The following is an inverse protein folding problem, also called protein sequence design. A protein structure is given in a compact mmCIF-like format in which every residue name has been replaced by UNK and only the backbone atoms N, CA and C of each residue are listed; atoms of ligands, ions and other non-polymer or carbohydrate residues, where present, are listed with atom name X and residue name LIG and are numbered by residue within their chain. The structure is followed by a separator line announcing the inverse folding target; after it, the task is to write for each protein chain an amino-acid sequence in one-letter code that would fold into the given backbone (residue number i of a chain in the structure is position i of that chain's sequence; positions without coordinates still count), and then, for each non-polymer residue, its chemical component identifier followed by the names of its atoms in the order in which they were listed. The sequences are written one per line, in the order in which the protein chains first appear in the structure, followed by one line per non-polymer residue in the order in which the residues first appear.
data_IF_221897318752
#
_entry.id   IF_221897318752
#
_cell.length_a   1.000
_cell.length_b   1.000
_cell.length_c   1.000
_cell.angle_alpha   90.00
_cell.angle_beta   90.00
_cell.angle_gamma   90.00
#
_symmetry.space_group_name_H-M   'P 1'
#
loop_
_entity.id
_entity.type
_entity.pdbx_description
1 polymer ?
#
# COMPACT_ATOMS: atom_id res chain seq x y z
N UNK A 1 14.28 -2.14 -37.25
CA UNK A 1 14.42 -0.09 -36.79
C UNK A 1 13.39 -0.13 -35.40
N UNK A 2 14.20 0.17 -34.14
CA UNK A 2 13.01 0.09 -33.17
C UNK A 2 12.37 1.49 -33.18
N UNK A 3 11.25 1.60 -32.87
CA UNK A 3 10.27 2.29 -33.08
C UNK A 3 10.61 3.66 -31.63
N UNK A 4 10.59 4.58 -32.00
CA UNK A 4 10.96 5.97 -31.16
C UNK A 4 10.35 5.88 -29.43
N UNK A 5 9.02 4.74 -29.88
CA UNK A 5 8.43 4.59 -28.23
C UNK A 5 9.42 2.73 -27.56
N UNK A 6 9.57 2.22 -28.64
CA UNK A 6 10.62 1.10 -28.21
C UNK A 6 11.90 1.75 -27.76
N UNK A 7 11.82 2.78 -28.20
CA UNK A 7 13.73 3.66 -27.47
C UNK A 7 13.28 3.58 -26.47
N UNK A 8 12.39 4.63 -26.19
CA UNK A 8 12.33 4.76 -25.14
C UNK A 8 11.44 4.15 -23.49
N UNK A 9 10.76 2.98 -23.65
CA UNK A 9 11.13 1.61 -22.80
C UNK A 9 12.00 1.19 -22.76
N UNK A 10 13.73 1.66 -23.37
CA UNK A 10 14.48 0.68 -23.10
C UNK A 10 15.26 1.61 -22.11
N UNK A 11 14.77 3.16 -22.65
CA UNK A 11 15.53 4.08 -21.39
C UNK A 11 14.78 4.17 -20.16
N UNK A 12 14.04 3.17 -20.07
CA UNK A 12 13.30 3.76 -18.16
C UNK A 12 14.26 2.71 -17.28
N UNK A 13 15.54 2.09 -17.38
CA UNK A 13 16.59 1.25 -17.07
C UNK A 13 17.60 2.25 -17.04
N UNK A 14 17.17 3.29 -17.70
CA UNK A 14 18.33 4.34 -18.10
C UNK A 14 18.88 5.33 -16.58
N UNK A 15 19.57 6.05 -16.36
CA UNK A 15 19.77 6.91 -15.21
C UNK A 15 18.90 7.70 -15.32
N UNK A 16 18.84 8.35 -13.67
CA UNK A 16 17.90 8.91 -13.01
C UNK A 16 17.14 10.10 -14.27
N UNK A 17 18.17 10.79 -14.58
CA UNK A 17 17.78 12.16 -15.88
C UNK A 17 16.89 11.59 -17.20
N UNK A 18 17.44 10.63 -17.61
CA UNK A 18 16.60 9.85 -18.93
C UNK A 18 15.90 8.88 -18.44
N UNK A 19 15.93 8.20 -17.67
CA UNK A 19 14.54 7.40 -17.14
C UNK A 19 13.35 8.35 -16.88
N UNK A 20 13.76 9.12 -16.39
CA UNK A 20 12.21 10.60 -16.07
C UNK A 20 11.91 11.03 -17.28
N UNK A 21 13.04 11.40 -18.17
CA UNK A 21 12.27 12.06 -19.69
C UNK A 21 11.66 10.97 -20.43
N UNK A 22 12.43 9.76 -19.93
CA UNK A 22 11.11 8.54 -20.88
C UNK A 22 10.03 8.92 -20.51
N UNK A 23 10.17 8.31 -18.94
CA UNK A 23 8.94 8.23 -18.13
C UNK A 23 7.87 9.01 -18.41
N UNK A 24 8.56 10.44 -18.21
CA UNK A 24 7.50 11.48 -19.06
C UNK A 24 6.85 11.55 -20.12
N UNK A 25 7.35 11.32 -21.57
CA UNK A 25 7.49 11.27 -22.28
C UNK A 25 6.16 10.45 -23.00
N UNK A 26 6.74 8.91 -22.24
CA UNK A 26 5.53 7.50 -22.59
C UNK A 26 4.09 8.24 -21.70
N UNK A 27 4.22 8.73 -20.69
CA UNK A 27 2.33 9.03 -19.96
C UNK A 27 2.75 10.55 -21.27
N UNK A 28 3.11 11.55 -21.47
CA UNK A 28 2.58 12.68 -22.18
C UNK A 28 1.88 11.65 -23.94
N UNK A 29 2.71 10.32 -24.24
CA UNK A 29 2.30 9.88 -25.60
C UNK A 29 0.97 9.03 -25.10
N UNK A 30 0.74 8.83 -23.55
CA UNK A 30 -0.57 7.90 -23.08
C UNK A 30 -0.79 6.68 -23.51
N UNK A 31 -1.90 6.29 -23.52
CA UNK A 31 -2.58 5.36 -24.10
C UNK A 31 -2.28 4.70 -25.31
N UNK A 32 -1.60 5.17 -26.16
CA UNK A 32 -0.62 4.43 -27.21
C UNK A 32 0.84 4.12 -27.32
N UNK A 33 1.15 4.82 -26.21
CA UNK A 33 2.84 3.96 -25.58
C UNK A 33 2.48 2.57 -24.97
N UNK A 34 1.40 1.95 -24.05
CA UNK A 34 1.15 1.17 -23.59
C UNK A 34 1.44 -0.21 -23.90
N UNK A 35 0.86 -0.37 -25.53
CA UNK A 35 1.32 -1.90 -26.26
C UNK A 35 2.93 -2.18 -26.24
N UNK A 36 4.13 -1.06 -26.42
CA UNK A 36 5.44 -1.18 -26.03
C UNK A 36 5.76 -1.27 -25.19
N UNK A 37 5.16 -0.49 -23.77
CA UNK A 37 5.84 -0.68 -22.84
C UNK A 37 5.10 -2.12 -21.87
N UNK A 38 4.10 -2.72 -22.46
CA UNK A 38 3.69 -3.76 -21.81
C UNK A 38 4.47 -4.69 -22.46
N UNK A 39 4.67 -4.94 -24.08
CA UNK A 39 5.49 -5.70 -25.08
C UNK A 39 7.08 -5.78 -24.20
N UNK A 40 7.95 -4.45 -23.80
CA UNK A 40 9.15 -4.75 -23.32
C UNK A 40 9.27 -4.55 -21.81
N UNK A 41 8.14 -4.90 -20.94
CA UNK A 41 8.13 -4.71 -19.52
C UNK A 41 9.24 -5.77 -19.31
N UNK A 42 9.05 -7.18 -19.61
CA UNK A 42 9.97 -7.97 -19.31
C UNK A 42 10.97 -8.23 -19.24
N UNK A 43 11.54 -7.24 -20.08
CA UNK A 43 13.14 -6.91 -20.98
C UNK A 43 13.72 -5.72 -19.92
N UNK A 44 12.92 -5.21 -19.26
CA UNK A 44 13.44 -4.43 -18.13
C UNK A 44 13.92 -5.01 -16.81
N UNK A 45 15.12 -4.04 -16.25
CA UNK A 45 15.49 -4.44 -15.10
C UNK A 45 14.20 -4.21 -13.74
N UNK A 46 14.73 -4.24 -12.26
CA UNK A 46 13.50 -3.78 -11.24
C UNK A 46 13.74 -2.22 -11.26
N UNK A 47 14.24 -1.58 -11.66
CA UNK A 47 13.92 0.02 -11.90
C UNK A 47 13.43 0.37 -12.80
N UNK A 48 13.45 -0.19 -13.90
CA UNK A 48 12.40 0.23 -15.06
C UNK A 48 11.39 -0.36 -15.47
N UNK A 49 11.30 -1.11 -14.18
CA UNK A 49 9.67 -2.08 -14.10
C UNK A 49 9.01 -1.58 -13.10
N UNK A 50 9.69 -0.51 -11.93
CA UNK A 50 9.07 0.29 -11.47
C UNK A 50 8.59 1.48 -11.83
N UNK A 51 9.45 1.93 -12.69
CA UNK A 51 9.12 3.24 -13.63
C UNK A 51 8.13 2.90 -14.41
N UNK A 52 8.28 1.83 -15.05
CA UNK A 52 6.98 1.44 -15.91
C UNK A 52 5.10 1.17 -15.17
N UNK A 53 5.75 0.68 -14.12
CA UNK A 53 3.89 0.70 -13.38
C UNK A 53 4.11 2.22 -12.98
N UNK A 54 4.72 3.03 -13.33
CA UNK A 54 4.44 4.72 -13.02
C UNK A 54 3.67 5.13 -13.52
N UNK A 55 4.12 4.62 -15.05
CA UNK A 55 3.31 4.99 -16.29
C UNK A 55 1.84 4.45 -16.17
N UNK A 56 1.87 3.34 -15.60
CA UNK A 56 0.39 2.91 -15.87
C UNK A 56 -0.21 3.01 -15.52
N UNK A 57 -0.01 3.82 -14.13
CA UNK A 57 -0.92 4.80 -12.93
C UNK A 57 -1.21 5.94 -13.25
N UNK A 58 -0.27 6.74 -14.13
CA UNK A 58 -0.44 8.03 -14.10
C UNK A 58 -0.83 7.71 -15.90
N UNK A 59 -1.08 6.84 -16.84
CA UNK A 59 -1.88 6.62 -17.98
C UNK A 59 -3.02 6.35 -17.65
N UNK A 60 -3.71 5.96 -16.62
CA UNK A 60 -5.31 5.18 -16.01
C UNK A 60 -5.68 4.20 -16.68
N UNK A 61 -5.26 3.85 -17.75
CA UNK A 61 -5.67 2.58 -18.92
C UNK A 61 -5.61 1.54 -18.23
N UNK A 62 -7.06 0.65 -18.29
CA UNK A 62 -6.68 -0.40 -17.39
C UNK A 62 -6.01 -1.69 -18.54
N UNK A 63 -5.77 -1.47 -20.02
CA UNK A 63 -5.00 -2.59 -20.61
C UNK A 63 -4.00 -3.08 -20.34
N UNK A 64 -3.12 -2.39 -19.35
CA UNK A 64 -1.65 -2.76 -18.52
C UNK A 64 -2.11 -3.76 -17.63
N UNK A 65 -3.07 -4.09 -17.34
CA UNK A 65 -4.13 -4.99 -16.15
C UNK A 65 -3.03 -6.63 -16.26
N UNK A 66 -3.33 -7.28 -17.36
CA UNK A 66 -2.51 -8.28 -17.24
C UNK A 66 -0.49 -8.64 -17.47
N UNK A 67 -0.18 -7.14 -17.75
CA UNK A 67 0.76 -7.41 -17.05
C UNK A 67 1.50 -6.79 -15.75
N UNK A 68 0.79 -6.29 -15.42
CA UNK A 68 0.73 -5.66 -13.95
C UNK A 68 0.52 -7.15 -13.19
N UNK A 69 -0.41 -7.98 -13.72
CA UNK A 69 -0.90 -9.29 -12.78
C UNK A 69 0.48 -10.41 -12.79
N UNK A 70 0.91 -10.29 -14.10
CA UNK A 70 2.64 -11.01 -14.43
C UNK A 70 3.48 -10.01 -13.53
N UNK A 71 3.86 -9.00 -13.03
CA UNK A 71 4.76 -8.56 -11.93
C UNK A 71 4.24 -9.26 -10.66
N UNK A 72 3.06 -9.48 -10.01
CA UNK A 72 3.09 -10.09 -9.15
C UNK A 72 3.67 -11.57 -8.78
N UNK A 73 4.68 -12.28 -9.85
CA UNK A 73 5.54 -13.63 -9.69
C UNK A 73 7.03 -12.95 -9.65
N UNK A 74 6.89 -11.67 -9.77
CA UNK A 74 8.79 -10.42 -9.87
C UNK A 74 9.41 -11.21 -8.69
N UNK A 75 10.61 -11.75 -9.26
CA UNK A 75 11.90 -12.05 -7.80
C UNK A 75 11.80 -10.56 -7.31
N UNK A 76 11.42 -9.26 -7.22
CA UNK A 76 12.02 -8.19 -6.47
C UNK A 76 10.13 -7.53 -5.50
N UNK A 77 10.21 -7.72 -4.16
CA UNK A 77 9.36 -7.55 -3.57
C UNK A 77 8.73 -6.43 -3.59
N UNK A 78 9.03 -5.22 -3.80
CA UNK A 78 9.02 -3.91 -4.15
C UNK A 78 8.40 -4.42 -5.41
N UNK A 79 8.54 -4.75 -6.71
CA UNK A 79 8.00 -4.95 -8.23
C UNK A 79 6.35 -5.82 -7.34
N UNK A 80 6.59 -6.63 -6.62
CA UNK A 80 5.24 -7.40 -6.73
C UNK A 80 4.28 -5.99 -5.73
N UNK A 81 4.82 -5.39 -4.77
CA UNK A 81 4.05 -4.57 -3.97
C UNK A 81 3.16 -3.74 -4.92
N UNK A 82 4.18 -2.98 -5.62
CA UNK A 82 3.97 -1.73 -6.52
C UNK A 82 2.62 -2.22 -7.37
N UNK A 83 3.01 -3.63 -7.96
CA UNK A 83 2.13 -3.81 -9.19
C UNK A 83 1.03 -4.70 -8.40
N UNK A 84 0.27 -4.98 -7.28
CA UNK A 84 -0.69 -5.26 -6.38
C UNK A 84 -1.24 -3.67 -6.05
N UNK A 85 -0.34 -2.96 -5.53
CA UNK A 85 -1.21 -1.61 -5.48
C UNK A 85 -1.68 -0.98 -7.41
N UNK A 86 -1.01 -1.01 -7.97
CA UNK A 86 -1.41 -0.50 -9.05
C UNK A 86 -2.75 -1.16 -9.84
N UNK A 87 -2.87 -2.41 -9.64
CA UNK A 87 -3.82 -3.71 -9.81
C UNK A 87 -5.11 -2.77 -9.05
N UNK A 88 -5.17 -2.41 -8.00
CA UNK A 88 -6.36 -1.74 -7.12
C UNK A 88 -6.60 -0.58 -7.47
N UNK A 89 -5.11 0.50 -7.69
CA UNK A 89 -5.50 1.98 -8.39
C UNK A 89 -6.43 1.95 -9.15
N UNK A 90 -6.46 1.14 -10.59
CA UNK A 90 -6.50 1.22 -11.76
C UNK A 90 -8.06 0.13 -11.84
N UNK A 91 -8.19 0.02 -10.74
CA UNK A 91 -9.78 -0.90 -10.54
C UNK A 91 -9.73 -2.40 -11.31
N UNK A 92 -8.44 -2.80 -11.58
CA UNK A 92 -8.69 -4.27 -12.12
C UNK A 92 -8.76 -5.25 -11.50
N UNK A 93 -10.44 -5.45 -11.41
CA UNK A 93 -10.70 -6.48 -10.28
C UNK A 93 -10.67 -7.89 -10.95
N UNK A 94 -10.17 -8.33 -12.08
CA UNK A 94 -9.61 -9.14 -12.67
C UNK A 94 -8.50 -9.95 -12.01
N UNK A 95 -7.84 -9.12 -10.97
CA UNK A 95 -6.56 -9.52 -10.74
C UNK A 95 -6.93 -10.09 -9.28
N UNK A 96 -7.79 -10.05 -8.52
CA UNK A 96 -8.88 -10.75 -7.44
C UNK A 96 -7.68 -11.69 -6.91
N UNK A 97 -7.96 -12.52 -7.83
CA UNK A 97 -7.52 -14.29 -7.62
C UNK A 97 -5.81 -14.10 -8.34
N UNK A 98 -5.25 -13.69 -8.58
CA UNK A 98 -3.80 -13.53 -8.89
C UNK A 98 -3.30 -12.83 -7.41
N UNK A 99 -3.91 -11.88 -6.73
CA UNK A 99 -3.95 -10.93 -5.87
C UNK A 99 -3.86 -11.96 -4.60
N UNK A 100 -4.37 -12.88 -4.45
CA UNK A 100 -4.99 -14.05 -3.51
C UNK A 100 -3.78 -15.34 -3.39
N UNK A 101 -3.53 -15.00 -4.38
CA UNK A 101 -2.32 -16.19 -5.04
C UNK A 101 -1.03 -15.67 -4.39
N UNK A 102 -0.66 -14.17 -5.22
CA UNK A 102 0.68 -13.55 -4.41
C UNK A 102 1.06 -13.59 -2.90
N UNK A 103 -0.53 -13.41 -2.26
CA UNK A 103 -0.92 -13.23 -0.78
C UNK A 103 -0.17 -14.63 -0.35
N UNK A 104 -0.64 -15.89 -0.46
CA UNK A 104 -0.70 -16.51 -0.09
C UNK A 104 1.05 -17.40 -0.48
N UNK A 105 1.76 -17.01 -1.36
CA UNK A 105 3.02 -17.21 -1.95
C UNK A 105 3.79 -16.42 -0.95
N UNK A 106 3.49 -15.11 -0.65
CA UNK A 106 3.91 -14.31 0.51
C UNK A 106 4.29 -15.31 2.20
N UNK A 107 2.76 -15.78 2.30
CA UNK A 107 2.86 -16.55 3.81
C UNK A 107 3.33 -18.20 3.51
N UNK A 108 3.43 -18.69 2.45
CA UNK A 108 4.52 -19.67 2.22
C UNK A 108 5.63 -19.64 2.95
N UNK A 109 6.17 -18.00 1.88
CA UNK A 109 7.71 -17.61 2.49
C UNK A 109 8.08 -17.01 3.54
N UNK A 110 7.15 -17.29 4.25
CA UNK A 110 6.97 -16.63 5.79
C UNK A 110 7.58 -15.03 5.56
N UNK A 111 7.26 -14.90 4.44
CA UNK A 111 7.23 -12.80 4.60
C UNK A 111 6.63 -12.48 6.56
N UNK A 112 6.99 -11.47 6.85
CA UNK A 112 6.10 -10.70 7.81
C UNK A 112 5.16 -10.54 7.17
N UNK A 113 3.94 -10.33 7.99
CA UNK A 113 2.41 -9.88 7.72
C UNK A 113 2.67 -8.25 7.46
N UNK A 114 3.58 -7.67 8.23
CA UNK A 114 3.97 -6.06 8.41
C UNK A 114 5.07 -5.73 6.94
N UNK A 115 5.56 -6.75 6.22
CA UNK A 115 6.10 -6.47 5.31
C UNK A 115 5.71 -5.38 4.31
N UNK A 116 6.18 -4.60 3.55
CA UNK A 116 5.41 -3.61 2.64
C UNK A 116 4.77 -4.56 1.05
N UNK A 117 5.32 -5.61 0.81
CA UNK A 117 4.32 -6.36 0.28
C UNK A 117 3.22 -6.94 0.65
N UNK A 118 3.76 -7.61 1.60
CA UNK A 118 2.35 -8.13 2.54
C UNK A 118 0.88 -7.01 3.05
N UNK A 119 1.60 -5.97 3.08
CA UNK A 119 0.36 -4.65 3.37
C UNK A 119 -0.09 -3.92 1.87
N UNK A 120 1.00 -4.36 1.00
CA UNK A 120 0.45 -3.89 -0.34
C UNK A 120 -0.55 -4.49 -1.00
N UNK A 121 -0.19 -5.86 -1.04
CA UNK A 121 -1.10 -6.74 -1.38
C UNK A 121 -2.63 -6.95 -0.77
N UNK A 122 -2.71 -7.23 0.68
CA UNK A 122 -4.04 -6.91 1.81
C UNK A 122 -4.64 -6.16 1.15
N UNK A 123 -4.36 -4.06 1.08
CA UNK A 123 -4.85 -3.07 0.77
C UNK A 123 -5.39 -3.43 -0.65
N UNK A 124 -4.35 -4.18 -1.85
CA UNK A 124 -5.15 -4.23 -2.83
C UNK A 124 -6.47 -5.01 -2.90
N UNK A 125 -6.51 -6.28 -2.45
CA UNK A 125 -7.45 -6.87 -1.98
C UNK A 125 -8.72 -6.33 -1.14
N UNK A 126 -8.29 -5.36 -0.28
CA UNK A 126 -9.64 -4.68 0.19
C UNK A 126 -10.09 -3.71 -0.56
N UNK A 127 -8.92 -2.98 -1.59
CA UNK A 127 -9.99 -1.86 -2.41
C UNK A 127 -10.57 -2.43 -3.43
N UNK A 128 -10.00 -3.53 -3.77
CA UNK A 128 -10.77 -4.30 -4.78
C UNK A 128 -12.06 -5.32 -4.44
N UNK A 129 -12.19 -5.23 -2.92
CA UNK A 129 -13.59 -5.76 -2.72
C UNK A 129 -13.66 -7.12 -2.08
N UNK A 130 -11.94 -7.48 -2.11
CA UNK A 130 -11.83 -9.43 -2.26
C UNK A 130 -11.34 -9.72 -0.62
N UNK A 131 -11.40 -8.67 0.49
CA UNK A 131 -10.61 -8.43 1.78
C UNK A 131 -11.83 -7.15 2.59
N UNK A 132 -12.01 -7.98 3.79
CA UNK A 132 -13.08 -6.54 4.77
C UNK A 132 -12.29 -6.70 5.79
N UNK A 133 -11.50 -5.95 6.40
CA UNK A 133 -11.11 -5.57 7.56
C UNK A 133 -11.89 -5.75 8.56
N UNK A 134 -11.72 -6.21 9.82
CA UNK A 134 -13.03 -6.65 10.80
C UNK A 134 -12.79 -5.09 11.63
N UNK A 135 -13.54 -3.97 11.46
CA UNK A 135 -13.56 -2.64 12.32
C UNK A 135 -14.67 -3.11 13.21
N UNK A 136 -13.97 -2.98 14.63
CA UNK A 136 -15.26 -3.07 15.85
C UNK A 136 -15.45 -1.69 16.54
N UNK A 137 -16.80 -1.68 16.76
CA UNK A 137 -17.72 -1.09 17.25
C UNK A 137 -17.41 0.45 17.71
N UNK A 138 -16.64 0.45 18.70
CA UNK A 138 -15.99 1.70 19.13
C UNK A 138 -15.58 2.52 18.31
N UNK A 139 -14.57 1.74 17.32
CA UNK A 139 -13.97 2.20 15.77
C UNK A 139 -14.60 2.55 15.12
N UNK A 140 -15.52 1.74 14.66
CA UNK A 140 -16.61 2.31 13.84
C UNK A 140 -17.43 3.47 13.70
N UNK A 141 -17.94 3.66 15.20
CA UNK A 141 -17.95 4.86 15.69
C UNK A 141 -17.42 6.14 15.63
N UNK A 142 -16.39 5.94 15.90
CA UNK A 142 -15.46 7.18 16.02
C UNK A 142 -15.30 7.59 14.47
N UNK A 143 -15.39 6.61 13.47
CA UNK A 143 -15.16 7.08 12.26
C UNK A 143 -16.48 7.53 11.75
N UNK A 144 -17.07 6.88 11.84
CA UNK A 144 -18.84 7.74 11.95
C UNK A 144 -18.93 9.22 12.25
N UNK A 145 -17.75 9.47 13.09
CA UNK A 145 -17.76 11.37 14.03
C UNK A 145 -16.86 12.24 13.43
N UNK A 146 -16.39 11.34 12.98
CA UNK A 146 -15.37 12.35 12.50
C UNK A 146 -15.90 12.67 10.93
N UNK A 147 -14.94 13.55 10.28
CA UNK A 147 -15.64 14.81 8.52
C UNK A 147 -14.99 13.53 8.07
N UNK A 148 -16.11 13.29 7.05
CA UNK A 148 -15.82 12.19 5.63
C UNK A 148 -14.63 12.21 4.66
N UNK A 149 -14.39 13.68 4.83
CA UNK A 149 -13.03 14.20 4.29
C UNK A 149 -11.14 13.95 4.90
N UNK A 150 -11.83 13.07 6.25
CA UNK A 150 -10.73 12.64 7.25
C UNK A 150 -9.97 11.97 6.69
N UNK A 151 -8.42 11.67 6.93
CA UNK A 151 -7.54 10.43 6.59
C UNK A 151 -7.82 9.19 7.08
N UNK A 152 -8.43 9.57 8.58
CA UNK A 152 -8.49 8.56 9.66
C UNK A 152 -9.40 8.48 11.04
N UNK A 153 -8.94 8.48 11.91
CA UNK A 153 -9.87 9.07 13.41
C UNK A 153 -9.25 10.20 13.57
N UNK A 154 -9.70 10.87 14.62
CA UNK A 154 -8.54 11.91 15.27
C UNK A 154 -7.31 11.25 16.39
N UNK A 155 -6.65 12.47 15.98
CA UNK A 155 -5.47 11.50 16.75
C UNK A 155 -5.65 11.19 18.11
N UNK A 156 -6.22 12.23 18.64
CA UNK A 156 -6.81 12.60 19.87
C UNK A 156 -7.28 11.65 21.02
N UNK A 157 -8.40 10.81 20.04
CA UNK A 157 -8.80 9.17 20.38
C UNK A 157 -8.16 8.06 20.22
N UNK A 158 -6.95 8.64 19.62
CA UNK A 158 -5.87 7.05 18.96
C UNK A 158 -5.91 5.64 20.48
N UNK A 159 -5.93 6.59 21.55
CA UNK A 159 -5.90 5.51 22.96
C UNK A 159 -7.32 4.64 22.87
N UNK A 160 -8.14 4.91 22.82
CA UNK A 160 -9.50 4.08 22.69
C UNK A 160 -9.52 3.41 21.40
N UNK A 161 -9.05 3.90 20.38
CA UNK A 161 -8.90 3.02 18.98
C UNK A 161 -8.31 1.80 19.26
N UNK A 162 -6.68 1.85 19.72
CA UNK A 162 -6.08 1.19 20.17
C UNK A 162 -6.48 -0.10 20.64
N UNK A 163 -7.03 0.37 22.41
CA UNK A 163 -7.92 -0.53 23.12
C UNK A 163 -8.64 -1.12 22.81
N UNK A 164 -9.62 -0.48 21.77
CA UNK A 164 -10.57 -1.62 21.02
C UNK A 164 -10.21 -2.22 20.13
N UNK A 165 -8.91 -2.08 19.06
CA UNK A 165 -8.76 -3.04 18.46
C UNK A 165 -7.95 -4.20 19.02
N UNK A 166 -7.21 -3.79 20.15
CA UNK A 166 -6.66 -4.75 21.19
C UNK A 166 -7.45 -6.12 21.28
N UNK A 167 -8.70 -5.59 22.19
CA UNK A 167 -10.22 -6.29 22.63
C UNK A 167 -10.38 -6.74 21.70
N UNK A 168 -10.59 -6.82 20.50
CA UNK A 168 -11.03 -7.41 19.40
C UNK A 168 -10.02 -8.16 19.20
N UNK A 169 -8.80 -8.81 19.56
CA UNK A 169 -7.67 -9.50 18.87
C UNK A 169 -7.22 -9.16 17.51
N UNK A 170 -7.58 -7.81 17.44
CA UNK A 170 -6.38 -7.29 15.87
C UNK A 170 -5.21 -6.96 16.50
N UNK A 171 -4.33 -7.00 15.39
CA UNK A 171 -2.56 -6.49 15.43
C UNK A 171 -2.63 -5.45 14.75
N UNK A 172 -2.08 -4.12 15.46
CA UNK A 172 -1.54 -2.90 14.78
C UNK A 172 -0.45 -3.21 14.34
N UNK A 173 -0.39 -2.69 12.57
CA UNK A 173 0.92 -2.45 11.97
C UNK A 173 1.87 -1.30 12.00
N UNK A 174 0.48 -0.59 11.28
CA UNK A 174 1.34 0.64 11.43
C UNK A 174 0.34 2.09 11.38
N UNK A 175 1.09 3.30 11.76
CA UNK A 175 0.20 4.21 11.71
C UNK A 175 1.00 5.15 10.98
N UNK A 176 -0.15 6.31 10.64
CA UNK A 176 0.13 7.48 9.44
C UNK A 176 -0.50 8.68 10.44
N UNK A 177 0.04 9.79 10.39
CA UNK A 177 -0.46 11.10 11.37
C UNK A 177 -0.71 12.16 9.55
N UNK A 178 -1.62 12.41 9.72
CA UNK A 178 -2.44 13.64 9.11
C UNK A 178 -2.41 14.83 9.59
N UNK A 179 -2.49 15.77 8.77
CA UNK A 179 -2.92 17.39 9.34
C UNK A 179 -3.45 17.72 7.97
N UNK A 180 -4.84 18.28 8.69
CA UNK A 180 -5.92 19.08 8.13
C UNK A 180 -6.09 20.53 7.75
N UNK A 181 -5.44 21.27 6.86
CA UNK A 181 -5.55 22.44 7.44
C UNK A 181 -5.84 23.16 5.87
N UNK A 182 -6.74 24.42 6.08
CA UNK A 182 -7.54 25.09 4.79
C UNK A 182 -7.83 24.14 3.71
N UNK A 183 -8.34 22.93 4.13
CA UNK A 183 -9.13 21.92 3.11
C UNK A 183 -8.20 21.00 2.24
N UNK A 184 -6.80 21.00 2.94
CA UNK A 184 -5.47 20.36 2.18
C UNK A 184 -5.00 19.45 3.17
N UNK A 185 -5.19 17.82 2.70
CA UNK A 185 -4.33 16.90 4.29
C UNK A 185 -2.88 16.63 3.45
N UNK A 186 -2.41 16.76 4.22
CA UNK A 186 -0.77 16.71 4.79
C UNK A 186 -0.41 15.68 5.31
N UNK A 187 0.37 14.92 5.26
CA UNK A 187 1.21 13.89 6.15
C UNK A 187 2.03 14.17 6.62
N UNK A 188 2.47 13.96 8.54
CA UNK A 188 2.80 14.54 9.19
C UNK A 188 3.85 13.65 10.05
N UNK A 189 5.03 13.70 10.40
CA UNK A 189 5.77 12.61 11.00
C UNK A 189 5.26 12.05 12.24
N UNK A 190 4.92 10.72 12.59
CA UNK A 190 4.61 10.31 13.77
C UNK A 190 5.79 10.78 14.84
N UNK A 191 5.83 10.20 16.16
CA UNK A 191 7.20 10.18 16.94
C UNK A 191 7.94 9.45 16.46
N UNK A 192 7.87 8.72 15.98
CA UNK A 192 9.53 7.88 14.87
C UNK A 192 10.27 6.91 15.91
N UNK A 193 9.19 5.66 16.50
CA UNK A 193 9.56 5.36 17.37
C UNK A 193 9.49 3.40 16.64
N UNK A 194 11.00 3.21 16.71
CA UNK A 194 11.22 2.13 15.63
C UNK A 194 10.84 0.71 17.15
N UNK A 195 9.93 -0.17 16.83
CA UNK A 195 9.84 -0.89 16.96
C UNK A 195 9.01 -2.92 16.18
N UNK A 196 9.16 -3.74 16.58
CA UNK A 196 9.46 -4.88 15.55
C UNK A 196 8.45 -6.15 16.62
N UNK A 197 7.66 -6.51 15.64
CA UNK A 197 7.04 -7.70 16.24
C UNK A 197 7.35 -9.15 16.22
N UNK A 198 7.48 -9.69 17.05
CA UNK A 198 8.06 -11.12 17.16
C UNK A 198 7.09 -11.88 16.83
N UNK A 199 6.66 -11.82 15.10
CA UNK A 199 5.47 -13.11 13.92
C UNK A 199 5.55 -14.76 14.54
N UNK A 200 6.65 -14.55 15.60
CA UNK A 200 6.58 -16.59 15.94
C UNK A 200 5.59 -16.42 17.00
N UNK A 201 5.79 -15.20 17.90
CA UNK A 201 5.04 -15.71 19.37
C UNK A 201 3.52 -15.82 19.03
N UNK A 202 2.92 -16.23 19.91
CA UNK A 202 1.04 -16.45 19.92
C UNK A 202 0.55 -15.41 19.32
N UNK A 203 -0.72 -15.50 18.98
CA UNK A 203 -1.46 -14.21 19.06
C UNK A 203 -2.14 -13.73 19.80
N UNK A 204 -1.95 -14.19 20.91
CA UNK A 204 -2.84 -12.92 21.94
C UNK A 204 -1.15 -12.33 22.45
N UNK A 205 -0.22 -12.63 22.52
CA UNK A 205 1.15 -12.10 22.73
C UNK A 205 0.99 -10.99 21.50
N UNK A 206 1.24 -11.38 20.24
CA UNK A 206 1.39 -10.03 19.06
C UNK A 206 0.75 -9.03 19.72
N UNK A 207 -0.76 -9.46 19.61
CA UNK A 207 -2.32 -8.48 20.06
C UNK A 207 -1.82 -7.59 21.45
N UNK A 208 -0.96 -8.25 22.40
CA UNK A 208 -0.45 -7.44 23.42
C UNK A 208 0.31 -6.52 23.44
N UNK A 209 1.51 -6.72 22.63
CA UNK A 209 2.92 -6.35 22.31
C UNK A 209 2.26 -5.20 20.90
N UNK A 210 1.65 -5.79 20.43
CA UNK A 210 0.89 -4.23 19.56
C UNK A 210 0.40 -2.90 20.06
N UNK A 211 -0.48 -3.89 20.88
CA UNK A 211 -1.50 -2.76 21.83
C UNK A 211 -0.13 -1.72 22.80
N UNK A 212 1.00 -2.31 23.69
CA UNK A 212 1.58 -1.47 24.11
C UNK A 212 2.78 -1.02 23.49
N UNK A 213 3.04 -1.26 22.36
CA UNK A 213 3.88 0.09 21.77
C UNK A 213 3.04 1.16 21.05
N UNK A 214 2.04 0.92 20.30
CA UNK A 214 0.94 2.15 19.76
C UNK A 214 0.70 2.69 20.90
N UNK A 215 0.17 2.32 22.47
CA UNK A 215 0.07 2.83 23.54
C UNK A 215 1.13 4.19 23.97
N UNK A 216 1.93 3.51 23.70
CA UNK A 216 3.24 4.34 23.55
C UNK A 216 3.53 5.16 22.42
N UNK A 217 3.57 5.08 21.04
CA UNK A 217 3.45 6.19 20.14
C UNK A 217 2.02 7.02 20.72
N UNK A 218 1.16 6.68 21.22
CA UNK A 218 -0.53 7.45 21.31
C UNK A 218 0.04 8.17 22.26
N UNK A 219 1.29 8.11 23.34
CA UNK A 219 1.51 9.34 24.09
C UNK A 219 1.96 10.40 24.22
N UNK A 220 3.30 9.79 22.82
CA UNK A 220 4.00 10.93 22.20
C UNK A 220 3.32 11.42 21.07
N UNK A 221 2.35 11.27 20.35
CA UNK A 221 1.70 11.74 18.96
C UNK A 221 1.38 13.02 19.09
N UNK A 222 1.71 13.56 18.05
CA UNK A 222 0.86 15.39 17.60
C UNK A 222 -0.36 14.91 17.86
N UNK A 223 -1.16 15.89 18.61
CA UNK A 223 -2.55 15.97 19.05
C UNK A 223 -3.09 17.47 18.66
N UNK A 224 -4.39 17.56 18.52
CA UNK A 224 -4.76 18.85 17.79
C UNK A 224 -5.70 18.43 17.21
N UNK A 225 -7.25 19.65 17.03
CA UNK A 225 -8.45 19.34 16.23
C UNK A 225 -8.36 19.11 14.60
N UNK A 226 -7.20 19.00 14.31
CA UNK A 226 -7.02 18.94 12.94
C UNK A 226 -6.40 18.01 12.89
N UNK A 227 -5.64 17.18 13.70
CA UNK A 227 -4.35 15.96 13.56
C UNK A 227 -5.46 14.99 13.19
N UNK A 228 -5.35 14.06 12.67
CA UNK A 228 -5.78 12.64 12.17
C UNK A 228 -4.82 11.71 12.25
N UNK A 229 -5.31 10.36 12.76
CA UNK A 229 -4.75 8.76 12.40
C UNK A 229 -5.11 7.88 11.41
N UNK A 230 -4.16 7.28 10.64
CA UNK A 230 -4.60 6.33 9.87
C UNK A 230 -4.01 5.47 10.36
N UNK A 231 -4.79 4.09 10.94
CA UNK A 231 -4.12 3.03 11.30
C UNK A 231 -4.15 1.78 10.46
N UNK A 232 -2.84 1.38 9.96
CA UNK A 232 -3.08 -0.39 9.60
C UNK A 232 -3.04 -1.52 10.36
N UNK A 233 -4.14 -2.22 10.35
CA UNK A 233 -4.14 -3.39 11.02
C UNK A 233 -4.83 -4.95 10.78
N UNK A 234 -4.46 -5.92 11.10
CA UNK A 234 -5.08 -7.17 10.43
C UNK A 234 -5.64 -7.72 11.65
N UNK A 235 -6.43 -9.03 11.60
CA UNK A 235 -6.64 -9.99 12.49
C UNK A 235 -6.21 -11.48 12.08
N UNK A 236 -6.59 -12.31 12.65
CA UNK A 236 -6.27 -13.46 12.54
C UNK A 236 -6.62 -14.50 11.22
N UNK A 237 -7.49 -14.17 10.52
CA UNK A 237 -8.25 -14.05 9.10
C UNK A 237 -7.29 -13.54 8.09
N UNK A 238 -6.19 -12.40 8.36
CA UNK A 238 -5.46 -12.62 7.49
C UNK A 238 -4.31 -13.31 7.99
N UNK A 239 -3.72 -14.40 7.86
CA UNK A 239 -2.74 -15.68 8.26
C UNK A 239 -3.22 -16.85 7.11
#
# INVERSE_FOLDING_TARGET
MTSPIEALVQQLDGKAEESYDARAELIWIGADALPAVITGLPSLGTFGQLTAIEVFEEVGDPRCGPALIGLLDSDNPTVREWAAMALASLEIHGAVEPLRRAYRACLERAIPPDATESVGIRWALTELGARTPVVPPLTAHLRATTADDAPGWPSARITEIINDLADHAQVILYSQFWRVDAGRTYGIPGPGLEWELDWTAPWDHLVEESRAWSLLEASEAPAGDDVFVALTWIDRTDL
#
